data_IF_193084957322
#
_entry.id   IF_193084957322
#
_cell.length_a   1.000
_cell.length_b   1.000
_cell.length_c   1.000
_cell.angle_alpha   90.00
_cell.angle_beta   90.00
_cell.angle_gamma   90.00
#
_symmetry.space_group_name_H-M   'P 1'
#
loop_
_entity.id
_entity.type
_entity.pdbx_description
1 polymer ?
#
# COMPACT_ATOMS: atom_id res chain seq x y z
N UNK A 1 -7.38 15.67 10.68
CA UNK A 1 -8.11 17.21 10.71
C UNK A 1 -6.52 18.19 10.73
N UNK A 2 -5.94 18.41 11.94
CA UNK A 2 -4.90 19.38 12.13
C UNK A 2 -3.96 19.52 11.05
N UNK A 3 -3.68 18.29 9.92
CA UNK A 3 -2.74 18.96 8.92
C UNK A 3 -3.47 19.31 8.18
N UNK A 4 -4.95 18.96 7.41
CA UNK A 4 -5.70 19.67 6.63
C UNK A 4 -5.90 21.51 6.98
N UNK A 5 -6.22 21.36 8.22
CA UNK A 5 -6.55 22.69 8.51
C UNK A 5 -4.91 23.85 8.71
N UNK A 6 -3.99 23.39 9.08
CA UNK A 6 -2.92 23.92 9.05
C UNK A 6 -2.08 24.00 7.01
N UNK A 7 -2.67 23.01 6.70
CA UNK A 7 -2.00 23.32 4.97
C UNK A 7 -3.09 24.38 4.50
N UNK A 8 -4.39 24.32 4.85
CA UNK A 8 -5.30 24.75 3.90
C UNK A 8 -4.76 26.53 4.22
N UNK A 9 -5.20 26.93 5.83
CA UNK A 9 -5.17 28.13 6.29
C UNK A 9 -3.54 28.83 5.82
N UNK A 10 -2.92 27.71 5.92
CA UNK A 10 -1.42 28.11 5.42
C UNK A 10 -0.70 28.17 3.98
N UNK A 11 -1.29 28.22 3.20
CA UNK A 11 -1.90 27.87 1.75
C UNK A 11 -0.07 27.30 0.94
N UNK A 12 -0.12 26.13 2.23
CA UNK A 12 1.01 24.88 1.55
C UNK A 12 0.57 23.72 1.51
N UNK A 13 -0.98 23.60 0.67
CA UNK A 13 -1.48 22.61 0.89
C UNK A 13 -0.94 21.49 0.06
N UNK A 14 -0.37 21.95 -0.61
CA UNK A 14 0.36 21.19 -2.19
C UNK A 14 1.43 20.49 -1.81
N UNK A 15 2.28 21.26 -0.81
CA UNK A 15 3.60 20.92 -0.41
C UNK A 15 3.45 20.08 0.90
N UNK A 16 2.15 20.37 1.53
CA UNK A 16 1.87 19.12 2.97
C UNK A 16 1.49 17.73 2.33
N UNK A 17 0.72 17.69 0.94
CA UNK A 17 0.25 16.54 0.04
C UNK A 17 1.84 15.74 -0.29
N UNK A 18 2.92 16.44 -0.70
CA UNK A 18 3.93 16.20 -0.47
C UNK A 18 4.98 15.09 0.29
N UNK A 19 4.40 16.18 1.54
CA UNK A 19 4.76 15.02 2.69
C UNK A 19 4.07 13.80 3.13
N UNK A 20 3.02 13.57 2.26
CA UNK A 20 1.98 12.40 2.37
C UNK A 20 2.16 11.31 1.50
N UNK A 21 3.20 11.45 0.98
CA UNK A 21 3.64 10.78 -0.03
C UNK A 21 3.20 9.17 0.19
N UNK A 22 3.97 8.76 1.18
CA UNK A 22 3.66 7.42 1.54
C UNK A 22 2.22 6.93 1.82
N UNK A 23 1.33 7.99 2.17
CA UNK A 23 -0.04 7.66 2.92
C UNK A 23 -0.88 7.66 1.52
N UNK A 24 -0.30 8.76 0.53
CA UNK A 24 -1.15 8.66 -0.72
C UNK A 24 -1.21 7.48 -1.54
N UNK A 25 0.46 6.93 -1.32
CA UNK A 25 0.77 5.73 -2.43
C UNK A 25 0.09 4.12 -1.91
N UNK A 26 -0.18 4.20 -0.24
CA UNK A 26 -0.82 3.21 0.11
C UNK A 26 -2.89 3.15 0.17
N UNK A 27 -3.10 4.66 -0.20
CA UNK A 27 -4.36 4.71 -0.44
C UNK A 27 -4.44 4.47 -2.05
N UNK A 28 -3.35 4.71 -3.04
CA UNK A 28 -4.10 4.42 -4.46
C UNK A 28 -4.06 3.08 -4.74
N UNK A 29 -2.95 2.51 -3.87
CA UNK A 29 -2.80 1.03 -3.95
C UNK A 29 -3.98 0.13 -3.50
N UNK A 30 -4.47 0.63 -1.84
CA UNK A 30 -5.54 0.09 -1.52
C UNK A 30 -6.91 0.46 -2.49
N UNK A 31 -7.01 1.27 -3.75
CA UNK A 31 -8.06 1.74 -4.02
C UNK A 31 -9.03 0.56 -4.76
N UNK A 32 -8.43 -0.78 -5.50
CA UNK A 32 -9.35 -1.78 -5.52
C UNK A 32 -10.39 -2.41 -4.62
N UNK A 33 -9.58 -2.14 -3.58
CA UNK A 33 -10.13 -3.24 -2.51
C UNK A 33 -11.36 -2.01 -1.71
N UNK A 34 -10.84 -0.65 -1.27
CA UNK A 34 -11.74 0.63 -0.88
C UNK A 34 -13.33 0.83 -1.88
N UNK A 35 -12.96 0.69 -3.09
CA UNK A 35 -14.18 0.99 -4.22
C UNK A 35 -15.05 -0.58 -4.06
N UNK A 36 -14.54 -1.48 -3.18
CA UNK A 36 -15.27 -2.81 -3.65
C UNK A 36 -14.86 -3.69 -4.77
N UNK A 37 -14.26 -3.10 -5.95
CA UNK A 37 -14.26 -3.96 -7.01
C UNK A 37 -13.24 -5.11 -6.81
N UNK A 38 -12.93 -5.56 -5.58
CA UNK A 38 -11.75 -6.42 -5.44
C UNK A 38 -12.54 -6.93 -4.00
N UNK A 39 -12.79 -8.28 -3.54
CA UNK A 39 -13.28 -8.48 -2.08
C UNK A 39 -12.63 -7.72 -1.16
N UNK A 40 -12.39 -6.49 0.04
CA UNK A 40 -12.49 -5.74 0.78
C UNK A 40 -12.47 -7.01 2.49
N UNK A 41 -11.74 -7.58 3.39
CA UNK A 41 -11.68 -8.30 4.31
C UNK A 41 -12.02 -6.97 5.02
N UNK A 42 -12.48 -7.21 6.51
CA UNK A 42 -12.85 -5.99 7.42
C UNK A 42 -11.63 -5.76 8.01
N UNK A 43 -10.77 -6.39 7.88
CA UNK A 43 -8.78 -6.68 8.56
C UNK A 43 -8.11 -6.57 7.58
N UNK A 44 -7.25 -5.89 7.35
CA UNK A 44 -6.21 -6.00 6.05
C UNK A 44 -4.88 -6.17 6.44
N UNK A 45 -4.55 -6.05 8.12
CA UNK A 45 -3.57 -6.20 8.58
C UNK A 45 -2.70 -7.65 8.47
N UNK A 46 -1.36 -7.30 8.65
CA UNK A 46 -0.72 -8.49 8.41
C UNK A 46 -0.68 -9.76 9.84
N UNK A 47 -0.60 -10.84 9.35
CA UNK A 47 -0.87 -11.91 10.55
C UNK A 47 0.03 -12.15 10.99
N UNK A 48 0.55 -12.42 12.61
CA UNK A 48 1.38 -12.69 13.47
C UNK A 48 1.40 -14.20 13.36
N UNK A 49 2.89 -14.62 13.03
CA UNK A 49 2.82 -16.30 12.68
C UNK A 49 3.73 -16.57 14.74
N UNK A 50 2.68 -17.02 15.28
CA UNK A 50 3.27 -17.70 16.82
C UNK A 50 4.30 -18.18 17.42
N UNK A 51 4.73 -19.01 15.90
CA UNK A 51 5.91 -19.75 16.08
C UNK A 51 7.00 -18.86 15.75
N UNK A 52 7.34 -17.93 14.56
CA UNK A 52 8.46 -17.10 14.17
C UNK A 52 8.70 -16.24 15.02
N UNK A 53 6.86 -15.51 16.02
CA UNK A 53 7.05 -14.00 16.29
C UNK A 53 7.14 -13.28 15.17
N UNK A 54 6.77 -13.04 14.26
CA UNK A 54 6.97 -12.37 13.21
C UNK A 54 5.61 -12.05 12.28
N UNK A 55 5.31 -10.99 11.62
CA UNK A 55 4.24 -10.39 10.82
C UNK A 55 4.55 -11.67 9.22
N UNK A 56 3.47 -11.73 8.87
CA UNK A 56 3.56 -12.45 7.59
C UNK A 56 2.33 -11.72 6.96
N UNK A 57 2.59 -11.91 5.73
CA UNK A 57 1.66 -11.13 4.47
C UNK A 57 0.05 -11.87 4.86
N UNK A 58 -0.53 -11.05 4.70
CA UNK A 58 -2.13 -11.76 4.95
C UNK A 58 -3.08 -11.52 3.34
N UNK A 59 -3.52 -12.55 3.32
CA UNK A 59 -4.59 -13.02 2.19
C UNK A 59 -6.03 -13.06 2.45
N UNK A 60 -6.43 -12.21 1.33
CA UNK A 60 -8.14 -12.65 1.23
C UNK A 60 -8.06 -13.65 0.04
N UNK A 61 -9.24 -14.58 0.70
CA UNK A 61 -9.79 -15.50 -0.11
C UNK A 61 -11.12 -14.79 -0.83
N UNK A 62 -11.28 -15.53 -2.19
CA UNK A 62 -12.64 -15.21 -2.79
C UNK A 62 -12.97 -16.38 -3.94
N UNK A 63 -14.46 -16.52 -4.13
CA UNK A 63 -14.63 -17.50 -5.67
C UNK A 63 -14.43 -16.73 -6.57
N UNK A 64 -13.57 -17.96 -7.20
CA UNK A 64 -13.32 -17.05 -8.70
C UNK A 64 -14.45 -16.18 -9.77
N UNK A 65 -15.73 -17.19 -9.61
CA UNK A 65 -16.70 -17.28 -10.03
C UNK A 65 -17.92 -16.07 -9.89
N UNK A 66 -17.27 -15.25 -8.58
CA UNK A 66 -17.89 -14.18 -7.82
C UNK A 66 -17.13 -12.70 -8.52
N UNK A 67 -16.48 -13.25 -9.22
CA UNK A 67 -15.13 -11.55 -9.90
C UNK A 67 -15.68 -10.96 -10.89
N UNK A 68 -16.31 -10.08 -10.70
CA UNK A 68 -16.11 -9.01 -12.15
C UNK A 68 -14.94 -9.00 -12.92
N UNK A 69 -15.32 -8.65 -14.36
CA UNK A 69 -14.08 -8.41 -15.18
C UNK A 69 -13.30 -7.17 -15.05
N UNK A 70 -13.42 -6.31 -14.49
CA UNK A 70 -13.13 -5.31 -13.79
C UNK A 70 -11.67 -5.56 -13.11
N UNK A 71 -12.33 -6.65 -12.07
CA UNK A 71 -11.25 -7.00 -10.75
C UNK A 71 -10.26 -8.16 -11.08
N UNK A 72 -11.04 -8.73 -12.07
CA UNK A 72 -9.70 -9.58 -12.66
C UNK A 72 -8.70 -9.29 -13.58
N UNK A 73 -9.22 -8.18 -14.24
CA UNK A 73 -8.04 -7.53 -15.12
C UNK A 73 -7.66 -6.33 -14.01
N UNK A 74 -7.65 -5.70 -13.03
CA UNK A 74 -6.73 -5.15 -12.10
C UNK A 74 -5.46 -6.01 -11.34
N UNK A 75 -6.17 -7.28 -11.06
CA UNK A 75 -5.56 -8.60 -10.38
C UNK A 75 -4.54 -8.78 -11.26
N UNK A 76 -4.58 -9.15 -13.12
CA UNK A 76 -3.67 -9.60 -13.46
C UNK A 76 -2.46 -8.70 -13.86
N UNK A 77 -2.88 -7.18 -13.98
CA UNK A 77 -2.05 -5.86 -14.05
C UNK A 77 -0.94 -5.92 -13.31
N UNK A 78 -1.94 -5.90 -12.00
CA UNK A 78 -1.21 -5.85 -10.48
C UNK A 78 -0.02 -7.18 -10.03
N UNK A 79 -0.34 -8.19 -10.78
CA UNK A 79 0.09 -9.17 -10.86
C UNK A 79 1.65 -9.53 -11.91
N UNK A 80 1.28 -8.89 -12.70
CA UNK A 80 2.39 -8.64 -13.83
C UNK A 80 3.15 -7.38 -13.36
N UNK A 81 2.63 -6.45 -12.51
CA UNK A 81 3.84 -5.13 -12.04
C UNK A 81 4.44 -5.81 -11.05
N UNK A 82 4.36 -7.57 -10.41
CA UNK A 82 4.71 -7.89 -9.40
C UNK A 82 4.50 -6.60 -8.24
N UNK A 83 3.28 -6.59 -7.99
CA UNK A 83 2.97 -6.13 -7.34
C UNK A 83 1.89 -6.47 -5.94
N UNK A 84 1.42 -7.52 -6.49
CA UNK A 84 0.67 -8.94 -5.55
C UNK A 84 1.13 -9.70 -6.01
N UNK A 85 1.06 -10.97 -4.73
CA UNK A 85 1.28 -12.76 -5.32
C UNK A 85 -0.41 -12.77 -5.15
N UNK A 86 -0.72 -13.50 -6.14
CA UNK A 86 -2.14 -14.23 -6.35
C UNK A 86 -1.58 -15.88 -6.28
N UNK A 87 -2.34 -16.82 -5.40
CA UNK A 87 -2.38 -17.92 -5.94
C UNK A 87 -4.08 -18.53 -5.87
N UNK A 88 -4.09 -19.83 -7.16
CA UNK A 88 -4.86 -20.35 -7.32
C UNK A 88 -5.18 -21.49 -5.90
N UNK A 89 -6.39 -21.57 -5.75
CA UNK A 89 -6.57 -22.77 -4.78
C UNK A 89 -7.57 -23.54 -5.05
N UNK A 90 -6.97 -24.90 -5.99
CA UNK A 90 -8.96 -25.50 -6.22
C UNK A 90 -9.38 -26.65 -4.72
N UNK A 91 -10.53 -26.07 -4.09
CA UNK A 91 -10.86 -27.32 -3.29
C UNK A 91 -12.32 -27.64 -3.82
N UNK A 92 -12.23 -28.49 -2.54
CA UNK A 92 -13.59 -29.27 -3.39
C UNK A 92 -15.03 -28.81 -3.08
N UNK A 93 -14.96 -27.77 -2.28
CA UNK A 93 -15.88 -26.77 -2.56
C UNK A 93 -15.96 -25.86 -4.13
N UNK A 94 -14.51 -25.78 -4.85
CA UNK A 94 -14.27 -24.59 -5.93
C UNK A 94 -13.74 -24.46 -5.93
N UNK A 95 -13.39 -23.72 -6.88
CA UNK A 95 -12.08 -22.48 -7.63
C UNK A 95 -11.52 -21.58 -6.37
N UNK A 96 -11.29 -21.55 -6.06
CA UNK A 96 -10.79 -20.12 -5.10
C UNK A 96 -9.49 -19.66 -5.37
N UNK A 97 -9.65 -18.07 -5.50
CA UNK A 97 -8.82 -17.10 -5.71
C UNK A 97 -7.66 -16.32 -4.44
N UNK A 98 -6.75 -16.23 -4.05
CA UNK A 98 -6.49 -15.98 -2.74
C UNK A 98 -5.54 -14.48 -3.20
N UNK A 99 -5.40 -13.81 -2.57
CA UNK A 99 -4.34 -12.89 -3.32
C UNK A 99 -4.10 -11.71 -1.86
N UNK A 100 -2.71 -11.26 -2.14
CA UNK A 100 -2.37 -10.56 -0.76
C UNK A 100 -2.98 -9.39 -0.81
N UNK A 101 -3.11 -8.99 0.54
CA UNK A 101 -4.01 -7.75 0.73
C UNK A 101 -3.19 -6.73 0.36
N UNK A 102 -3.93 -5.29 -0.55
CA UNK A 102 -3.46 -4.32 -0.94
C UNK A 102 -3.29 -3.04 -0.07
N UNK A 103 -1.73 -3.56 0.61
CA UNK A 103 -1.59 -2.39 1.48
C UNK A 103 -0.17 -2.32 1.38
N UNK A 104 0.28 -1.21 1.82
CA UNK A 104 1.90 -0.78 2.00
C UNK A 104 2.90 -1.41 2.77
N UNK A 105 1.86 -2.00 4.14
CA UNK A 105 2.27 -3.30 4.88
C UNK A 105 3.15 -4.36 4.48
N UNK A 106 1.76 -5.03 3.93
CA UNK A 106 2.14 -6.03 2.98
C UNK A 106 2.86 -6.26 1.88
N UNK A 107 2.63 -5.01 1.02
CA UNK A 107 3.77 -4.61 0.01
C UNK A 107 4.60 -4.79 0.42
N UNK A 108 5.47 -3.84 1.91
CA UNK A 108 6.77 -4.18 2.16
C UNK A 108 7.12 -5.89 2.96
N UNK A 109 6.36 -5.95 3.61
CA UNK A 109 6.55 -7.30 3.32
C UNK A 109 6.64 -8.73 2.89
N UNK A 110 6.21 -8.75 1.23
CA UNK A 110 5.90 -9.39 0.19
C UNK A 110 7.53 -8.88 -0.36
N UNK A 111 8.00 -7.25 -0.26
CA UNK A 111 9.67 -7.23 -0.61
C UNK A 111 10.48 -7.49 0.57
N UNK A 112 10.76 -7.46 1.60
CA UNK A 112 11.12 -7.83 2.51
C UNK A 112 11.14 -8.99 3.23
N UNK A 113 10.52 -9.60 2.85
CA UNK A 113 9.58 -11.18 3.54
C UNK A 113 9.45 -11.04 4.94
N UNK A 114 8.98 -11.84 5.79
CA UNK A 114 8.49 -11.85 7.35
C UNK A 114 9.09 -10.85 8.03
N UNK A 115 8.69 -10.28 8.72
CA UNK A 115 9.34 -8.69 9.82
C UNK A 115 9.08 -8.88 10.99
N UNK A 116 9.39 -8.71 12.23
CA UNK A 116 9.49 -8.67 13.39
C UNK A 116 8.34 -7.12 13.48
N UNK A 117 7.16 -7.10 14.15
CA UNK A 117 5.94 -5.73 14.36
C UNK A 117 7.15 -4.16 14.33
N UNK A 118 7.78 -4.78 15.56
CA UNK A 118 8.66 -3.37 15.67
C UNK A 118 9.43 -2.82 14.70
N UNK A 119 9.99 -3.81 13.63
CA UNK A 119 11.50 -3.33 12.89
C UNK A 119 10.24 -3.08 11.23
N UNK A 120 9.33 -3.90 10.98
CA UNK A 120 8.34 -3.12 10.01
C UNK A 120 7.63 -1.94 9.86
N UNK A 121 7.57 -1.43 11.38
CA UNK A 121 6.96 0.21 12.19
C UNK A 121 8.29 1.12 11.69
N UNK A 122 9.16 0.59 12.35
CA UNK A 122 10.54 1.45 11.94
C UNK A 122 10.91 1.80 10.32
N UNK A 123 10.64 0.24 9.91
CA UNK A 123 11.17 0.60 8.30
C UNK A 123 9.97 1.73 7.26
N UNK A 124 8.50 1.64 8.34
CA UNK A 124 7.46 2.54 7.81
C UNK A 124 7.87 3.89 7.93
N UNK A 125 8.61 4.37 9.21
CA UNK A 125 8.92 5.35 9.75
C UNK A 125 9.98 6.09 8.79
N UNK A 126 11.32 4.96 8.24
CA UNK A 126 12.12 5.73 7.96
C UNK A 126 11.70 6.04 5.87
N UNK A 127 10.67 5.15 5.94
CA UNK A 127 10.17 5.64 4.21
C UNK A 127 9.19 7.17 4.03
N UNK A 128 8.62 7.22 5.86
CA UNK A 128 8.30 8.76 6.17
C UNK A 128 8.95 9.58 5.95
N UNK A 129 10.51 9.54 6.28
CA UNK A 129 11.50 10.45 6.95
C UNK A 129 11.73 10.72 5.15
N UNK A 130 11.96 9.36 4.40
CA UNK A 130 12.71 9.37 3.31
C UNK A 130 12.31 10.32 2.22
N UNK A 131 10.30 10.17 2.35
CA UNK A 131 9.58 11.12 1.66
C UNK A 131 9.51 12.25 2.02
N UNK A 132 10.03 13.21 3.35
CA UNK A 132 10.03 14.30 3.80
C UNK A 132 11.30 14.85 3.35
N UNK A 133 12.79 13.62 3.48
CA UNK A 133 13.45 14.23 2.86
C UNK A 133 13.72 14.73 1.50
N UNK A 134 12.64 13.90 0.56
CA UNK A 134 12.64 14.10 -1.17
C UNK A 134 11.83 15.56 -1.46
N UNK A 135 10.80 15.56 -0.38
CA UNK A 135 9.77 16.95 -0.52
C UNK A 135 10.65 17.98 -0.40
N UNK A 136 11.55 18.20 1.05
CA UNK A 136 12.32 19.00 0.78
C UNK A 136 13.26 19.27 0.11
N UNK A 137 13.80 18.09 -0.77
CA UNK A 137 14.88 18.52 -1.73
C UNK A 137 14.21 18.91 -3.18
N UNK A 138 12.66 18.41 -3.56
CA UNK A 138 12.25 18.93 -4.12
C UNK A 138 11.78 20.29 -4.23
N UNK A 139 11.55 21.07 -3.21
CA UNK A 139 10.98 22.33 -2.65
C UNK A 139 12.21 23.10 -2.66
N UNK A 140 13.45 22.83 -2.16
CA UNK A 140 15.03 24.00 -2.09
C UNK A 140 15.43 23.33 -3.03
N UNK A 141 15.72 22.41 -3.79
CA UNK A 141 16.41 22.36 -4.88
C UNK A 141 15.94 22.87 -6.45
N UNK A 142 14.44 22.00 -6.87
CA UNK A 142 13.66 23.04 -7.69
C UNK A 142 13.64 24.62 -7.73
N UNK A 143 13.24 25.25 -6.90
CA UNK A 143 14.12 26.56 -7.15
C UNK A 143 15.24 27.10 -7.69
N UNK A 144 15.98 26.33 -7.55
CA UNK A 144 17.24 26.64 -7.98
C UNK A 144 17.51 26.26 -9.84
N UNK A 145 16.87 25.11 -10.04
CA UNK A 145 16.31 24.50 -11.37
C UNK A 145 15.72 25.11 -12.59
N UNK A 146 14.79 26.27 -11.94
CA UNK A 146 13.72 26.65 -12.79
C UNK A 146 14.04 28.82 -12.67
N UNK A 147 15.28 29.12 -11.32
CA UNK A 147 14.78 30.65 -11.19
C UNK A 147 16.73 30.68 -11.62
N UNK A 148 17.08 30.25 -11.77
CA UNK A 148 18.59 30.34 -12.63
C UNK A 148 18.40 30.79 -14.10
N UNK A 149 18.11 31.81 -14.59
CA UNK A 149 18.24 32.93 -15.37
C UNK A 149 18.20 34.13 -14.86
#
# INVERSE_FOLDING_TARGET
MTFAVVGILGLFSKTMLLFFMPEVFNFLYSLPQLLNIIPCPRHSVPRLNTNTGKLEMSYSKFKTKSLSFLGTFILKVAESLQLLTVRQIEDEDGAFTEYINMTLINLLLKVFGPMHERNLTLLLLLLQVLGSAVTFSIRYQLVRLFYDV
#
